data_IF_387218986370
#
_entry.id   IF_387218986370
#
_cell.length_a   1.000
_cell.length_b   1.000
_cell.length_c   1.000
_cell.angle_alpha   90.00
_cell.angle_beta   90.00
_cell.angle_gamma   90.00
#
_symmetry.space_group_name_H-M   'P 1'
#
loop_
_entity.id
_entity.type
_entity.pdbx_description
1 polymer ?
#
# COMPACT_ATOMS: atom_id res chain seq x y z
N UNK A 1 -2.86 -14.82 12.40
CA UNK A 1 -1.90 -13.73 12.81
C UNK A 1 -0.68 -13.95 12.16
N UNK A 2 -0.65 -13.47 11.34
CA UNK A 2 0.40 -13.28 10.82
C UNK A 2 1.50 -11.90 10.26
N UNK A 3 2.68 -11.83 10.62
CA UNK A 3 3.25 -10.97 10.97
C UNK A 3 4.39 -10.76 9.31
N UNK A 4 4.03 -9.65 8.84
CA UNK A 4 5.12 -9.82 7.80
C UNK A 4 6.51 -9.23 7.93
N UNK A 5 7.20 -10.07 7.40
CA UNK A 5 8.72 -9.79 7.59
C UNK A 5 9.61 -9.00 6.87
N UNK A 6 9.99 -8.00 6.81
CA UNK A 6 11.61 -7.48 6.14
C UNK A 6 12.79 -7.09 6.93
N UNK A 7 13.34 -7.81 7.13
CA UNK A 7 14.69 -7.85 7.50
C UNK A 7 15.01 -7.25 8.98
N UNK A 8 14.20 -8.33 9.82
CA UNK A 8 13.93 -7.43 11.40
C UNK A 8 13.71 -6.35 12.20
N UNK A 9 13.43 -5.15 11.29
CA UNK A 9 13.14 -3.84 11.54
C UNK A 9 11.85 -3.23 11.95
N UNK A 10 10.74 -4.14 11.17
CA UNK A 10 9.51 -3.41 11.41
C UNK A 10 8.54 -4.54 11.38
N UNK A 11 7.10 -4.21 11.96
CA UNK A 11 5.78 -5.28 12.22
C UNK A 11 4.97 -4.66 11.83
N UNK A 12 4.42 -5.21 10.76
CA UNK A 12 3.02 -4.58 10.27
C UNK A 12 1.78 -5.54 10.78
N UNK A 13 0.82 -5.02 11.23
CA UNK A 13 -0.40 -5.85 11.91
C UNK A 13 -1.19 -6.23 10.54
N UNK A 14 -1.24 -7.14 9.78
CA UNK A 14 -2.20 -7.71 8.82
C UNK A 14 -3.61 -8.68 9.22
N UNK A 15 -4.39 -7.91 9.17
CA UNK A 15 -5.95 -8.42 9.45
C UNK A 15 -6.04 -9.87 8.53
N UNK A 16 -7.09 -11.03 9.51
CA UNK A 16 -7.13 -12.33 9.18
C UNK A 16 -7.40 -12.42 7.46
N UNK A 17 -8.17 -11.46 6.91
CA UNK A 17 -8.81 -10.87 5.09
C UNK A 17 -7.35 -10.67 4.37
N UNK A 18 -6.19 -10.28 5.18
CA UNK A 18 -4.95 -9.52 4.37
C UNK A 18 -4.41 -10.49 4.41
N UNK A 19 -4.10 -11.81 5.07
CA UNK A 19 -3.23 -12.91 5.48
C UNK A 19 -3.08 -13.45 4.35
N UNK A 20 -4.16 -14.12 3.89
CA UNK A 20 -4.17 -14.90 2.34
C UNK A 20 -3.16 -14.26 0.83
N UNK A 21 -2.74 -12.69 1.20
CA UNK A 21 -2.38 -12.07 -0.04
C UNK A 21 -0.57 -12.42 0.37
N UNK A 22 0.18 -13.01 0.94
CA UNK A 22 1.34 -13.36 0.73
C UNK A 22 2.22 -14.29 0.00
N UNK A 23 1.87 -14.53 -0.70
CA UNK A 23 2.68 -15.92 -1.40
C UNK A 23 3.08 -15.54 -2.68
N UNK A 24 4.40 -15.06 -3.77
CA UNK A 24 5.11 -14.85 -4.15
C UNK A 24 4.74 -13.08 -4.42
N UNK A 25 5.72 -12.11 -4.48
CA UNK A 25 7.24 -12.56 -4.59
C UNK A 25 8.16 -11.16 -4.44
N UNK A 26 9.41 -11.44 -3.94
CA UNK A 26 10.46 -10.63 -3.75
C UNK A 26 11.11 -10.92 -5.18
N UNK A 27 10.81 -10.14 -6.34
CA UNK A 27 11.89 -9.72 -7.27
C UNK A 27 10.80 -9.30 -8.67
N UNK A 28 11.36 -8.01 -8.60
CA UNK A 28 10.52 -7.40 -10.19
C UNK A 28 10.85 -6.05 -9.72
N UNK A 29 11.90 -5.35 -9.76
CA UNK A 29 12.37 -3.70 -10.11
C UNK A 29 12.14 -3.42 -11.34
N UNK A 30 10.29 -3.50 -11.59
CA UNK A 30 10.05 -2.91 -13.02
C UNK A 30 9.82 -1.52 -12.57
N UNK A 31 10.75 -0.54 -13.35
CA UNK A 31 10.33 0.97 -13.59
C UNK A 31 8.88 1.35 -13.62
N UNK A 32 8.18 1.04 -13.02
CA UNK A 32 6.69 1.98 -12.86
C UNK A 32 7.29 3.31 -11.90
N UNK A 33 7.12 3.89 -13.09
CA UNK A 33 7.02 5.14 -12.61
C UNK A 33 6.52 5.90 -11.06
N UNK A 34 7.57 6.28 -9.97
CA UNK A 34 7.36 6.26 -9.23
C UNK A 34 6.20 7.30 -8.72
N UNK A 35 4.92 6.59 -7.86
CA UNK A 35 4.26 7.49 -7.29
C UNK A 35 4.19 8.59 -6.82
N UNK A 36 3.87 9.61 -6.79
CA UNK A 36 4.15 10.82 -6.40
C UNK A 36 2.71 11.84 -5.52
N UNK A 37 2.83 12.56 -4.51
CA UNK A 37 2.01 13.38 -4.16
C UNK A 37 0.98 13.88 -5.43
N UNK A 38 -0.04 14.03 -5.27
CA UNK A 38 -1.48 14.82 -6.39
C UNK A 38 -1.24 13.69 -7.33
N UNK A 39 -0.88 12.70 -7.36
CA UNK A 39 -1.04 11.59 -8.68
C UNK A 39 -2.04 11.14 -8.48
N UNK A 40 -3.42 10.90 -9.53
CA UNK A 40 -4.49 10.39 -9.33
C UNK A 40 -4.23 9.02 -9.48
N UNK A 41 -4.97 8.09 -9.09
CA UNK A 41 -4.48 6.95 -8.65
C UNK A 41 -6.11 6.52 -8.99
N UNK A 42 -6.29 4.87 -9.70
CA UNK A 42 -7.29 3.96 -9.35
C UNK A 42 -7.33 2.99 -8.01
N UNK A 43 -7.50 3.08 -6.94
CA UNK A 43 -7.56 1.98 -5.72
C UNK A 43 -8.82 0.95 -5.98
N UNK A 44 -7.88 -0.29 -5.76
CA UNK A 44 -8.62 -1.35 -5.55
C UNK A 44 -9.26 -2.11 -4.13
N UNK A 45 -10.52 -1.93 -3.71
CA UNK A 45 -11.07 -2.09 -2.34
C UNK A 45 -10.99 -3.69 -2.46
N UNK A 46 -10.43 -4.36 -1.99
CA UNK A 46 -10.78 -5.79 -1.81
C UNK A 46 -11.75 -6.64 -1.01
N UNK A 47 -12.32 -5.60 -0.55
CA UNK A 47 -14.08 -6.01 0.79
C UNK A 47 -14.79 -5.66 -0.33
N UNK A 48 -14.91 -4.47 -1.04
CA UNK A 48 -15.84 -4.59 -2.11
C UNK A 48 -15.83 -5.11 -3.09
N UNK A 49 -14.88 -5.54 -3.50
CA UNK A 49 -14.08 -6.18 -4.89
C UNK A 49 -14.36 -5.13 -6.11
N UNK A 50 -14.16 -3.37 -5.68
CA UNK A 50 -14.63 -2.37 -6.71
C UNK A 50 -12.94 -1.86 -6.88
N UNK A 51 -12.89 -1.44 -7.95
CA UNK A 51 -11.40 -0.15 -8.13
C UNK A 51 -12.49 1.09 -8.08
N UNK A 52 -12.19 1.99 -6.98
CA UNK A 52 -12.23 3.27 -6.97
C UNK A 52 -11.33 4.26 -7.86
N UNK A 53 -12.14 5.25 -8.76
CA UNK A 53 -11.29 5.73 -9.77
C UNK A 53 -11.12 7.20 -9.13
N UNK A 54 -11.55 7.50 -7.86
CA UNK A 54 -10.86 8.75 -7.28
C UNK A 54 -10.00 8.92 -6.36
N UNK A 55 -9.28 8.10 -6.53
CA UNK A 55 -7.74 7.53 -5.60
C UNK A 55 -7.19 8.86 -5.37
N UNK A 56 -6.39 9.58 -4.72
CA UNK A 56 -4.93 10.63 -4.44
C UNK A 56 -4.33 10.09 -3.89
N UNK A 57 -2.78 10.25 -4.45
CA UNK A 57 -1.92 9.86 -3.52
C UNK A 57 -1.13 11.27 -2.85
N UNK A 58 -1.66 11.36 -1.53
CA UNK A 58 -1.43 12.36 -0.41
C UNK A 58 0.09 12.66 0.12
N UNK A 59 0.53 11.36 -0.01
CA UNK A 59 1.85 11.81 0.35
C UNK A 59 2.57 10.51 0.29
N UNK A 60 3.97 10.41 0.30
CA UNK A 60 4.85 8.96 -0.37
C UNK A 60 5.66 9.20 1.28
N UNK A 61 6.20 7.74 1.35
CA UNK A 61 7.16 7.66 2.73
C UNK A 61 8.50 7.56 2.06
N UNK A 62 9.44 8.32 2.30
CA UNK A 62 10.74 8.75 2.14
C UNK A 62 11.53 7.92 2.49
N UNK A 63 11.43 7.62 3.97
CA UNK A 63 11.89 6.71 4.28
C UNK A 63 10.96 5.55 5.65
N UNK A 64 11.52 4.71 6.36
CA UNK A 64 10.45 3.53 7.24
C UNK A 64 10.46 4.38 8.38
N UNK A 65 9.12 4.13 8.32
CA UNK A 65 8.35 5.20 9.52
C UNK A 65 7.79 4.13 10.06
N UNK A 66 7.52 4.21 11.73
CA UNK A 66 6.41 3.63 12.45
C UNK A 66 5.43 4.93 12.90
N UNK A 67 4.22 4.67 12.14
CA UNK A 67 3.10 5.31 12.51
C UNK A 67 2.01 4.74 13.34
N UNK A 68 1.29 4.80 14.36
CA UNK A 68 0.41 4.07 14.73
C UNK A 68 0.47 3.13 15.43
N UNK A 69 1.77 2.38 15.57
CA UNK A 69 2.00 1.18 15.24
C UNK A 69 1.75 0.31 14.64
N UNK A 70 1.89 0.81 13.01
CA UNK A 70 2.03 -0.07 11.98
C UNK A 70 3.20 0.82 11.16
N UNK A 71 4.27 -0.15 10.27
CA UNK A 71 5.14 0.03 9.69
C UNK A 71 4.89 0.47 8.31
N UNK A 72 5.56 1.81 7.99
CA UNK A 72 5.31 2.01 6.60
C UNK A 72 7.03 2.22 5.91
N UNK A 73 7.01 1.59 5.12
CA UNK A 73 8.29 1.01 4.06
C UNK A 73 8.50 2.51 3.09
N UNK A 74 9.84 2.80 3.48
CA UNK A 74 10.17 3.53 1.98
C UNK A 74 9.48 3.42 0.96
N UNK A 75 9.12 4.15 0.14
CA UNK A 75 8.16 3.88 -1.08
C UNK A 75 6.78 3.65 -0.78
N UNK A 76 6.39 3.72 0.47
CA UNK A 76 4.77 3.54 0.25
C UNK A 76 4.63 5.05 0.30
N UNK A 77 3.22 4.83 -0.48
CA UNK A 77 1.99 6.08 -0.25
C UNK A 77 1.34 5.83 0.47
N UNK A 78 0.96 7.03 0.91
CA UNK A 78 -0.74 7.48 1.16
C UNK A 78 -1.61 7.56 0.37
N UNK A 79 -2.79 6.83 0.60
CA UNK A 79 -3.70 7.20 -0.66
C UNK A 79 -5.05 7.63 -0.11
N UNK A 80 -5.79 8.68 -0.80
CA UNK A 80 -6.93 8.85 -0.24
C UNK A 80 -8.24 8.21 -1.11
N UNK A 81 -9.21 7.62 -1.15
CA UNK A 81 -10.43 7.36 -2.18
C UNK A 81 -11.68 7.09 -1.49
N UNK A 82 -12.66 6.69 -2.38
CA UNK A 82 -14.25 6.48 -1.91
C UNK A 82 -14.66 7.70 -1.56
N UNK A 83 -14.35 8.91 -1.85
CA UNK A 83 -14.86 10.30 -1.86
C UNK A 83 -14.11 11.11 -0.18
N UNK A 84 -12.68 10.39 -0.51
CA UNK A 84 -12.17 10.93 0.70
C UNK A 84 -12.39 10.01 1.82
N UNK A 85 -12.99 9.05 1.95
CA UNK A 85 -13.59 8.08 2.97
C UNK A 85 -13.02 7.20 3.59
N UNK A 86 -11.84 6.56 2.35
CA UNK A 86 -10.85 5.65 2.50
C UNK A 86 -9.51 6.25 2.62
N UNK A 87 -8.58 6.13 3.79
CA UNK A 87 -7.31 6.49 3.87
C UNK A 87 -6.31 5.11 3.97
N UNK A 88 -5.26 4.61 3.23
CA UNK A 88 -4.71 3.72 3.73
C UNK A 88 -3.05 3.95 2.62
N UNK A 89 -2.09 3.47 4.10
CA UNK A 89 -0.72 3.32 3.43
C UNK A 89 -0.86 2.41 2.69
N UNK A 90 -0.37 2.13 1.07
CA UNK A 90 -0.29 1.18 0.50
C UNK A 90 1.46 0.92 0.20
N UNK A 91 2.18 -0.30 0.67
CA UNK A 91 3.25 -0.78 0.98
C UNK A 91 3.38 -0.81 -1.19
N UNK A 92 5.21 -0.74 -1.37
CA UNK A 92 5.32 -1.18 -2.43
C UNK A 92 4.99 -1.95 -3.34
N UNK A 93 4.92 -3.16 -2.82
CA UNK A 93 4.96 -4.51 -3.31
C UNK A 93 3.17 -4.41 -3.52
N UNK A 94 2.96 -3.95 -2.49
CA UNK A 94 0.88 -4.01 -2.73
C UNK A 94 0.50 -3.00 -3.63
N UNK A 95 1.39 -1.96 -4.10
CA UNK A 95 0.51 -1.10 -5.26
C UNK A 95 0.41 -1.62 -6.51
N UNK A 96 1.61 -2.61 -6.83
CA UNK A 96 1.45 -3.38 -8.24
C UNK A 96 -0.20 -4.18 -8.16
N UNK A 97 -0.85 -4.69 -7.23
CA UNK A 97 -1.55 -5.31 -7.38
C UNK A 97 -3.23 -4.15 -7.25
N UNK A 98 -3.06 -3.18 -6.15
CA UNK A 98 -3.89 -2.29 -5.08
C UNK A 98 -4.19 -0.86 -6.04
N UNK A 99 -3.24 -0.49 -6.98
CA UNK A 99 -2.92 0.25 -7.56
C UNK A 99 -2.99 0.51 -9.10
N UNK A 100 -3.95 1.84 -9.72
CA UNK A 100 -3.71 1.45 -11.13
C UNK A 100 -3.78 3.13 -11.49
N UNK A 101 -3.11 3.56 -12.69
CA UNK A 101 -3.10 4.53 -13.56
C UNK A 101 -3.70 4.64 -14.67
#
# INVERSE_FOLDING_TARGET
VLVIYDRGRCWKWVQPWEQQQHIRSAAGMGASASLSRGDAVQVFSLSKGVWFEDGLVQDTAERDLQLEGECVLKGSVLVTYGEGTGVKWVTPWEQEQILRR
#
